data_IF_293742721509
#
_entry.id   IF_293742721509
#
_cell.length_a   1.000
_cell.length_b   1.000
_cell.length_c   1.000
_cell.angle_alpha   90.00
_cell.angle_beta   90.00
_cell.angle_gamma   90.00
#
_symmetry.space_group_name_H-M   'P 1'
#
loop_
_entity.id
_entity.type
_entity.pdbx_description
1 polymer ?
#
# COMPACT_ATOMS: atom_id res chain seq x y z
N UNK A 1 9.31 -23.46 9.45
CA UNK A 1 10.15 -22.75 8.86
C UNK A 1 9.96 -21.15 9.14
N UNK A 2 11.28 -20.58 9.26
CA UNK A 2 11.08 -19.07 9.22
C UNK A 2 11.65 -18.38 7.98
N UNK A 3 11.35 -17.12 7.51
CA UNK A 3 11.98 -16.55 6.37
C UNK A 3 11.77 -15.46 7.24
N UNK A 4 13.15 -14.27 6.61
CA UNK A 4 13.63 -13.01 6.74
C UNK A 4 13.28 -12.54 5.35
N UNK A 5 12.23 -11.75 5.40
CA UNK A 5 12.05 -10.47 4.27
C UNK A 5 12.83 -9.02 4.95
N UNK A 6 13.88 -8.36 4.82
CA UNK A 6 14.67 -8.05 4.87
C UNK A 6 13.74 -6.47 3.64
N UNK A 7 14.10 -5.29 4.94
CA UNK A 7 13.44 -4.14 4.34
C UNK A 7 14.34 -3.39 3.62
N UNK A 8 15.17 -3.83 2.96
CA UNK A 8 16.28 -3.38 2.11
C UNK A 8 16.23 -3.83 0.65
N UNK A 9 15.66 -5.15 0.63
CA UNK A 9 15.25 -6.29 -0.17
C UNK A 9 13.86 -6.30 -0.97
N UNK A 10 13.42 -5.25 -0.81
CA UNK A 10 11.93 -5.05 -1.05
C UNK A 10 12.14 -4.34 -2.16
N UNK A 11 10.79 -4.76 -3.04
CA UNK A 11 10.61 -4.17 -4.50
C UNK A 11 10.84 -2.86 -4.36
N UNK A 12 10.93 -1.35 -4.80
CA UNK A 12 11.31 0.04 -4.29
C UNK A 12 11.06 0.44 -5.70
N UNK A 13 9.59 1.41 -5.85
CA UNK A 13 9.02 2.29 -6.77
C UNK A 13 9.13 3.98 -6.10
N UNK A 14 9.73 4.71 -6.71
CA UNK A 14 9.54 5.95 -6.50
C UNK A 14 9.00 7.08 -7.78
N UNK A 15 8.21 7.90 -7.58
CA UNK A 15 7.39 8.47 -8.49
C UNK A 15 7.37 9.90 -8.37
N UNK A 16 8.34 10.24 -7.46
CA UNK A 16 8.75 11.94 -7.20
C UNK A 16 7.90 12.25 -5.83
N UNK A 17 6.24 11.99 -6.12
CA UNK A 17 5.36 12.42 -5.10
C UNK A 17 4.66 10.93 -4.23
N UNK A 18 5.29 9.59 -4.84
CA UNK A 18 4.79 8.52 -4.26
C UNK A 18 6.34 7.73 -3.96
N UNK A 19 6.71 7.79 -2.68
CA UNK A 19 7.54 6.19 -2.44
C UNK A 19 7.10 5.46 -2.29
N UNK A 20 7.43 4.45 -2.59
CA UNK A 20 6.64 2.62 -1.98
C UNK A 20 7.75 1.83 -2.00
N UNK A 21 7.57 0.69 -0.62
CA UNK A 21 8.66 -0.30 -0.52
C UNK A 21 7.24 -1.48 -0.91
N UNK A 22 7.82 -2.16 -1.72
CA UNK A 22 6.64 -3.57 -2.31
C UNK A 22 7.41 -5.20 -0.99
N UNK A 23 6.69 -5.77 -0.47
CA UNK A 23 7.01 -6.36 0.17
C UNK A 23 7.17 -7.88 -0.52
N UNK A 24 5.46 -8.13 -1.77
CA UNK A 24 5.71 -8.95 -2.57
C UNK A 24 5.84 -8.15 -3.96
N UNK A 25 5.40 -9.60 -4.92
CA UNK A 25 5.21 -8.94 -5.96
C UNK A 25 4.00 -7.91 -6.33
N UNK A 26 4.69 -6.92 -6.94
CA UNK A 26 3.13 -5.83 -7.14
C UNK A 26 3.91 -4.93 -8.34
N UNK A 27 2.07 -4.87 -9.09
CA UNK A 27 2.57 -3.85 -10.56
C UNK A 27 3.69 -3.93 -11.28
N UNK A 28 5.02 -3.59 -11.47
CA UNK A 28 5.92 -4.03 -12.60
C UNK A 28 6.94 -4.54 -11.60
N UNK A 29 7.33 -4.71 -10.42
CA UNK A 29 7.70 -5.69 -9.65
C UNK A 29 7.55 -7.05 -9.28
N UNK A 30 8.40 -7.79 -9.67
CA UNK A 30 8.31 -9.21 -9.80
C UNK A 30 9.12 -9.67 -8.84
N UNK A 31 8.96 -10.28 -7.76
CA UNK A 31 10.20 -11.22 -6.53
C UNK A 31 9.59 -12.82 -6.89
N UNK A 32 9.90 -13.59 -7.47
CA UNK A 32 9.31 -15.33 -7.64
C UNK A 32 8.95 -15.96 -6.07
N UNK A 33 10.30 -15.47 -5.26
CA UNK A 33 10.40 -16.11 -3.91
C UNK A 33 8.96 -15.01 -2.77
N UNK A 34 8.72 -13.99 -3.43
CA UNK A 34 7.67 -13.58 -2.60
C UNK A 34 6.54 -12.96 -3.23
N UNK A 35 6.01 -13.80 -3.95
CA UNK A 35 4.77 -13.26 -4.55
C UNK A 35 3.50 -13.14 -3.90
N UNK A 36 3.37 -13.75 -2.18
CA UNK A 36 2.07 -13.61 -1.51
C UNK A 36 2.29 -14.73 -0.71
N UNK A 37 1.81 -14.39 0.60
CA UNK A 37 1.52 -15.71 1.80
C UNK A 37 0.47 -15.72 2.27
N UNK A 38 -0.14 -16.89 1.77
CA UNK A 38 -0.94 -17.29 2.31
C UNK A 38 -2.31 -16.54 1.48
N UNK A 39 -3.04 -16.11 2.26
CA UNK A 39 -4.46 -14.94 1.79
C UNK A 39 -3.53 -13.22 1.65
N UNK A 40 -2.58 -13.40 2.49
CA UNK A 40 -1.67 -11.71 2.38
C UNK A 40 -1.59 -11.79 1.21
N UNK A 41 -1.99 -10.85 0.33
CA UNK A 41 -1.09 -10.72 -1.27
C UNK A 41 -0.26 -9.49 -1.56
N UNK A 42 -0.52 -8.48 -0.82
CA UNK A 42 -0.03 -6.94 -0.82
C UNK A 42 0.86 -6.54 0.73
N UNK A 43 1.74 -5.75 0.87
CA UNK A 43 2.12 -4.68 1.62
C UNK A 43 3.04 -3.89 0.59
N UNK A 44 2.74 -2.90 0.71
CA UNK A 44 3.02 -1.64 0.72
C UNK A 44 3.42 -0.72 1.56
N UNK A 45 4.34 -0.19 1.75
CA UNK A 45 4.86 1.04 2.97
C UNK A 45 5.28 1.52 1.88
N UNK A 46 4.37 3.03 1.88
CA UNK A 46 4.18 4.24 0.54
C UNK A 46 3.62 5.33 1.77
N UNK A 47 5.04 6.23 0.98
CA UNK A 47 5.09 7.38 1.53
C UNK A 47 4.74 8.75 0.52
N UNK A 48 3.62 9.59 0.56
CA UNK A 48 2.91 10.17 -0.25
C UNK A 48 3.03 11.58 0.17
N UNK A 49 3.76 12.16 -0.95
CA UNK A 49 4.04 14.08 -0.71
C UNK A 49 2.40 14.94 -0.57
N UNK A 50 2.13 15.81 0.27
CA UNK A 50 1.34 16.56 1.15
C UNK A 50 0.70 17.24 -0.46
N UNK A 51 -0.48 16.94 -0.34
CA UNK A 51 -1.59 17.04 -1.56
C UNK A 51 -1.69 16.27 -2.42
N UNK A 52 -1.20 15.17 -2.36
CA UNK A 52 -0.50 14.20 -3.42
C UNK A 52 -1.79 12.73 -2.88
N UNK A 53 -2.08 12.07 -4.13
CA UNK A 53 -2.97 10.71 -3.71
C UNK A 53 -3.05 10.36 -5.06
N UNK A 54 -3.69 8.78 -4.85
CA UNK A 54 -4.24 8.14 -5.82
C UNK A 54 -5.60 8.50 -6.67
N UNK A 55 -5.56 8.96 -7.96
CA UNK A 55 -6.82 8.83 -8.52
C UNK A 55 -7.43 7.96 -8.50
N UNK A 56 -9.04 8.28 -8.63
CA UNK A 56 -10.07 7.02 -8.67
C UNK A 56 -9.71 5.98 -9.52
N UNK A 57 -9.61 4.97 -9.04
CA UNK A 57 -9.38 3.61 -9.91
C UNK A 57 -10.43 2.10 -8.92
N UNK A 58 -10.82 1.67 -10.02
CA UNK A 58 -11.44 0.16 -9.85
C UNK A 58 -10.43 -1.41 -8.99
N UNK A 59 -11.42 -1.64 -8.14
CA UNK A 59 -10.84 -2.50 -7.18
C UNK A 59 -11.83 -3.44 -7.18
N UNK A 60 -11.74 -5.06 -7.45
CA UNK A 60 -13.11 -6.19 -7.10
C UNK A 60 -11.88 -7.32 -6.25
N UNK A 61 -13.02 -8.47 -6.31
CA UNK A 61 -13.00 -9.55 -5.14
C UNK A 61 -11.61 -9.41 -4.10
N UNK A 62 -11.39 -8.20 -3.43
CA UNK A 62 -9.71 -8.13 -2.94
C UNK A 62 -10.85 -6.63 -1.23
N UNK A 63 -10.06 -7.58 -0.09
CA UNK A 63 -10.10 -6.89 0.68
C UNK A 63 -8.94 -5.97 0.85
N UNK A 64 -8.95 -4.51 1.25
CA UNK A 64 -8.19 -3.47 0.92
C UNK A 64 -8.03 -2.79 3.03
N UNK A 65 -6.81 -2.85 3.61
CA UNK A 65 -6.80 -2.79 5.08
C UNK A 65 -5.77 -1.33 4.78
N UNK A 66 -5.77 -0.39 5.22
CA UNK A 66 -4.97 1.13 5.39
C UNK A 66 -4.58 1.35 6.69
N UNK A 67 -3.12 1.33 6.94
CA UNK A 67 -2.78 1.98 8.54
C UNK A 67 -1.93 2.80 8.15
N UNK A 68 -1.97 3.92 8.90
CA UNK A 68 -1.84 5.15 8.78
C UNK A 68 -0.81 5.44 10.11
N UNK A 69 0.61 5.65 9.51
CA UNK A 69 1.70 5.77 10.58
C UNK A 69 1.47 7.24 10.69
N UNK A 70 2.05 8.46 9.93
CA UNK A 70 2.42 10.09 10.25
C UNK A 70 1.31 10.29 9.29
N UNK A 71 1.17 11.34 9.54
CA UNK A 71 0.14 12.36 8.32
C UNK A 71 -1.69 11.71 9.04
N UNK A 72 -2.17 12.20 7.85
CA UNK A 72 -3.68 11.86 7.84
C UNK A 72 -4.06 10.99 6.06
N UNK A 73 -4.92 10.32 5.84
CA UNK A 73 -5.26 10.11 4.55
C UNK A 73 -6.51 10.18 4.18
N UNK A 74 -7.21 11.03 3.14
CA UNK A 74 -8.45 11.08 2.86
C UNK A 74 -8.87 10.36 1.71
N UNK A 75 -9.86 9.30 2.13
CA UNK A 75 -10.50 8.62 1.29
C UNK A 75 -11.62 8.71 0.68
N UNK A 76 -12.12 8.68 -0.13
CA UNK A 76 -13.11 8.80 -1.40
C UNK A 76 -13.71 7.45 -1.78
N UNK A 77 -15.26 6.75 -2.09
CA UNK A 77 -15.49 5.87 -2.80
C UNK A 77 -16.33 5.86 -4.02
N UNK A 78 -16.74 4.70 -4.40
CA UNK A 78 -17.88 4.69 -5.20
C UNK A 78 -18.47 5.19 -5.13
N UNK A 79 -19.35 4.65 -3.45
CA UNK A 79 -20.64 4.61 -2.96
C UNK A 79 -20.90 5.83 -2.21
N UNK A 80 -20.00 7.03 -2.93
CA UNK A 80 -19.62 8.91 -1.81
C UNK A 80 -19.25 8.53 -0.56
N UNK A 81 -19.10 7.44 0.03
CA UNK A 81 -17.93 7.74 0.85
C UNK A 81 -17.14 8.13 1.22
N UNK A 82 -16.56 9.27 2.76
CA UNK A 82 -15.43 10.27 2.47
C UNK A 82 -15.30 9.95 4.08
N UNK A 83 -13.63 9.66 3.90
CA UNK A 83 -13.48 9.96 5.28
C UNK A 83 -11.82 10.17 5.26
N UNK A 84 -11.48 10.87 6.57
CA UNK A 84 -10.12 11.43 7.06
C UNK A 84 -9.71 11.01 8.21
N UNK A 85 -8.70 9.61 7.75
CA UNK A 85 -8.06 8.68 9.03
C UNK A 85 -6.72 9.62 8.99
N UNK A 86 -6.90 9.40 10.29
CA UNK A 86 -5.61 10.07 10.92
C UNK A 86 -4.10 8.77 11.68
N UNK A 87 -3.29 9.17 11.35
CA UNK A 87 -2.35 8.41 12.26
C UNK A 87 -2.83 7.77 13.46
N UNK A 88 -2.23 6.59 13.46
CA UNK A 88 -2.88 5.65 14.20
C UNK A 88 -4.14 4.95 13.84
N UNK A 89 -4.60 5.04 13.04
CA UNK A 89 -6.02 4.99 12.52
C UNK A 89 -6.31 3.59 11.31
N UNK A 90 -6.92 3.26 11.16
CA UNK A 90 -7.06 2.16 10.15
C UNK A 90 -8.57 2.03 9.41
N UNK A 91 -8.46 1.70 8.68
CA UNK A 91 -9.23 1.63 7.42
C UNK A 91 -9.96 0.48 6.69
#
# INVERSE_FOLDING_TARGET
>A
MIYLRKANERGHANHGWLDSWHTFSFANYYDPNFMGFSALRVINDDVIDAGQGFGTHPHKDMEILTYVLEGAVEHQDSMGNKEQVPAGEFQ
#
